data_IF_408313130638
#
_entry.id   IF_408313130638
#
_cell.length_a   1.000
_cell.length_b   1.000
_cell.length_c   1.000
_cell.angle_alpha   90.00
_cell.angle_beta   90.00
_cell.angle_gamma   90.00
#
_symmetry.space_group_name_H-M   'P 1'
#
loop_
_entity.id
_entity.type
_entity.pdbx_description
1 polymer ?
#
# COMPACT_ATOMS: atom_id res chain seq x y z
N UNK A 1 -20.73 -0.25 15.73
CA UNK A 1 -21.43 0.74 15.49
C UNK A 1 -21.98 -0.84 13.84
N UNK A 2 -21.76 -1.20 13.01
CA UNK A 2 -22.49 -2.07 12.46
C UNK A 2 -23.37 -3.26 13.09
N UNK A 3 -22.82 -3.74 13.85
CA UNK A 3 -23.03 -5.01 14.24
C UNK A 3 -24.77 -4.57 15.36
N UNK A 4 -24.07 -4.12 15.62
CA UNK A 4 -25.24 -2.85 16.93
C UNK A 4 -25.85 -2.79 16.27
N UNK A 5 -26.19 -2.15 14.62
CA UNK A 5 -27.13 -1.84 14.31
C UNK A 5 -28.13 -2.76 13.59
N UNK A 6 -27.66 -3.68 13.43
CA UNK A 6 -28.15 -4.85 12.97
C UNK A 6 -28.61 -6.06 13.89
N UNK A 7 -28.82 -5.77 14.94
CA UNK A 7 -29.41 -6.81 15.87
C UNK A 7 -28.43 -7.56 16.50
N UNK A 8 -26.81 -7.32 16.49
CA UNK A 8 -26.12 -7.95 16.87
C UNK A 8 -25.43 -9.16 16.10
N UNK A 9 -26.26 -9.00 14.78
CA UNK A 9 -25.39 -9.99 13.76
C UNK A 9 -25.01 -9.26 12.60
N UNK A 10 -23.96 -10.06 12.02
CA UNK A 10 -23.48 -9.95 10.75
C UNK A 10 -22.56 -10.79 10.02
N UNK A 11 -23.24 -10.89 8.56
CA UNK A 11 -22.37 -12.09 8.01
C UNK A 11 -21.06 -12.31 7.52
N UNK A 12 -20.36 -12.96 6.92
CA UNK A 12 -19.38 -12.71 6.78
C UNK A 12 -18.62 -12.15 5.40
N UNK A 13 -19.82 -11.92 4.37
CA UNK A 13 -19.78 -10.93 3.23
C UNK A 13 -20.27 -9.91 3.80
N UNK A 14 -20.54 -9.32 4.77
CA UNK A 14 -21.08 -7.87 5.09
C UNK A 14 -19.20 -7.95 5.68
N UNK A 15 -19.10 -8.31 6.87
CA UNK A 15 -17.73 -7.74 7.09
C UNK A 15 -16.31 -7.65 6.30
N UNK A 16 -16.54 -8.40 4.99
CA UNK A 16 -15.86 -8.34 3.87
C UNK A 16 -15.68 -7.30 2.89
N UNK A 17 -17.36 -7.19 2.68
CA UNK A 17 -17.30 -5.79 2.15
C UNK A 17 -17.15 -4.74 3.18
N UNK A 18 -17.69 -4.29 4.13
CA UNK A 18 -16.66 -2.77 4.93
C UNK A 18 -15.02 -3.12 5.02
N UNK A 19 -14.20 -3.99 5.17
CA UNK A 19 -13.34 -3.70 5.87
C UNK A 19 -12.34 -3.75 4.06
N UNK A 20 -12.72 -3.81 2.99
CA UNK A 20 -12.62 -3.92 1.58
C UNK A 20 -12.73 -2.51 1.54
N UNK A 21 -14.33 -2.16 1.63
CA UNK A 21 -14.46 -0.29 1.82
C UNK A 21 -13.67 0.31 2.16
N UNK A 22 -13.21 0.35 3.54
CA UNK A 22 -12.24 0.93 4.50
C UNK A 22 -11.22 0.68 3.61
N UNK A 23 -10.24 -0.17 3.17
CA UNK A 23 -8.94 -0.30 2.58
C UNK A 23 -8.95 0.43 1.39
N UNK A 24 -9.81 0.22 0.25
CA UNK A 24 -10.13 1.09 -0.53
C UNK A 24 -10.05 2.74 -0.66
N UNK A 25 -11.03 3.38 0.32
CA UNK A 25 -10.98 4.85 0.69
C UNK A 25 -9.74 4.90 1.45
N UNK A 26 -9.17 3.96 2.33
CA UNK A 26 -7.66 4.71 2.82
C UNK A 26 -6.39 4.39 2.04
N UNK A 27 -6.59 3.65 0.76
CA UNK A 27 -5.52 3.43 0.34
C UNK A 27 -5.37 4.44 -0.98
N UNK A 28 -6.53 4.32 -1.13
CA UNK A 28 -6.79 5.93 -2.74
C UNK A 28 -6.24 6.99 -1.71
N UNK A 29 -6.71 7.61 -0.56
CA UNK A 29 -6.59 8.60 -0.12
C UNK A 29 -5.04 8.90 0.29
N UNK A 30 -4.40 7.65 0.67
CA UNK A 30 -2.88 7.77 0.77
C UNK A 30 -2.21 8.08 -0.67
N UNK A 31 -2.34 7.19 -1.81
CA UNK A 31 -2.23 7.68 -3.02
C UNK A 31 -2.45 8.76 -3.60
N UNK A 32 -3.14 9.34 -3.29
CA UNK A 32 -3.46 11.16 -3.82
C UNK A 32 -2.47 11.88 -2.84
N UNK A 33 -2.16 11.72 -1.27
CA UNK A 33 -0.67 12.54 -0.98
C UNK A 33 -0.36 12.04 -1.25
N UNK A 34 0.58 11.02 -1.49
CA UNK A 34 1.41 10.22 -2.04
C UNK A 34 1.95 11.58 -3.65
N UNK A 35 0.97 11.04 -4.16
CA UNK A 35 1.35 11.91 -5.29
C UNK A 35 1.65 13.73 -5.26
N UNK A 36 0.38 14.54 -4.75
CA UNK A 36 0.61 15.57 -3.64
C UNK A 36 1.92 15.91 -3.32
N UNK A 37 2.76 15.22 -3.06
CA UNK A 37 4.08 15.35 -2.05
C UNK A 37 5.02 14.98 -3.63
N UNK A 38 4.72 14.06 -3.77
CA UNK A 38 5.81 14.19 -5.25
C UNK A 38 5.78 14.86 -5.83
N UNK A 39 4.42 15.64 -6.28
CA UNK A 39 4.99 16.43 -7.49
C UNK A 39 4.65 18.18 -6.90
N UNK A 40 4.48 18.43 -5.58
CA UNK A 40 3.73 19.86 -5.23
C UNK A 40 4.83 19.89 -4.17
N UNK A 41 4.89 19.33 -2.89
CA UNK A 41 5.88 19.67 -1.63
C UNK A 41 7.29 19.24 -1.82
N UNK A 42 7.66 18.30 -2.13
CA UNK A 42 9.35 18.11 -2.59
C UNK A 42 9.12 16.99 -3.77
N UNK A 43 9.28 17.35 -5.04
CA UNK A 43 9.77 16.51 -6.40
C UNK A 43 11.04 15.88 -6.63
N UNK A 44 11.97 16.57 -5.22
CA UNK A 44 13.35 15.84 -5.18
C UNK A 44 13.39 14.95 -4.35
N UNK A 45 12.09 14.45 -3.76
CA UNK A 45 12.28 13.35 -2.39
C UNK A 45 12.88 11.86 -3.20
N UNK A 46 12.50 11.73 -4.33
CA UNK A 46 12.63 10.73 -4.93
C UNK A 46 14.73 10.07 -5.40
N UNK A 47 14.61 11.48 -5.95
CA UNK A 47 16.20 11.29 -6.33
C UNK A 47 16.96 11.90 -5.53
N UNK A 48 17.00 12.12 -3.93
CA UNK A 48 17.67 12.26 -2.90
C UNK A 48 17.35 10.80 -2.40
N UNK A 49 16.59 10.45 -2.35
CA UNK A 49 16.28 8.99 -1.97
C UNK A 49 17.03 7.65 -2.80
N UNK A 50 17.41 7.95 -4.03
CA UNK A 50 18.14 7.32 -5.08
C UNK A 50 19.55 7.52 -4.37
N UNK A 51 19.92 8.83 -5.01
CA UNK A 51 21.60 9.34 -4.21
C UNK A 51 22.16 8.69 -2.74
N UNK A 52 21.17 8.84 -2.18
CA UNK A 52 21.63 8.05 -0.63
C UNK A 52 21.72 6.22 -0.67
N UNK A 53 20.78 5.90 -1.33
CA UNK A 53 20.34 4.19 -1.39
C UNK A 53 22.15 3.85 -2.04
N UNK A 54 22.10 4.62 -3.26
CA UNK A 54 23.62 4.21 -3.74
C UNK A 54 24.67 4.90 -2.74
N UNK A 55 24.98 5.54 -2.42
CA UNK A 55 26.02 5.58 -1.50
C UNK A 55 25.76 5.10 -0.29
N UNK A 56 24.78 4.44 0.12
CA UNK A 56 24.71 3.60 1.39
C UNK A 56 25.32 2.27 0.81
N UNK A 57 24.95 1.67 -0.35
CA UNK A 57 25.62 1.34 -1.27
C UNK A 57 27.03 0.88 -1.49
N UNK A 58 27.59 1.74 -1.74
CA UNK A 58 28.87 1.61 -1.69
C UNK A 58 29.73 1.63 -0.81
N UNK A 59 29.02 2.73 0.09
CA UNK A 59 30.00 2.12 1.77
C UNK A 59 29.98 1.04 2.34
N UNK A 60 28.83 -0.07 1.57
CA UNK A 60 28.76 -1.53 2.39
C UNK A 60 29.49 -2.29 1.31
N UNK A 61 29.48 -1.90 -0.10
CA UNK A 61 29.93 -2.65 -0.67
C UNK A 61 31.00 -1.84 -1.52
N UNK A 62 32.71 -1.76 -1.48
CA UNK A 62 33.44 -0.65 -1.96
C UNK A 62 33.26 -1.00 -3.62
N UNK A 63 32.84 -2.55 -3.92
CA UNK A 63 32.90 -3.18 -5.33
C UNK A 63 31.94 -3.16 -6.06
N UNK A 64 30.92 -2.03 -5.77
CA UNK A 64 30.09 -2.18 -6.66
C UNK A 64 29.89 -2.03 -8.20
N UNK A 65 29.47 -2.54 -9.00
CA UNK A 65 30.08 -2.21 -10.20
C UNK A 65 28.84 -1.14 -11.15
N UNK A 66 29.53 -0.79 -11.89
CA UNK A 66 28.01 -0.03 -12.68
C UNK A 66 27.16 -0.37 -13.29
N UNK A 67 26.62 -1.94 -13.30
CA UNK A 67 25.49 -2.25 -13.69
C UNK A 67 24.67 -2.88 -12.66
N UNK A 68 25.43 -2.41 -11.38
CA UNK A 68 24.33 -2.93 -10.28
C UNK A 68 24.24 -1.29 -9.66
N UNK A 69 24.74 -0.07 -10.18
CA UNK A 69 23.99 0.98 -9.62
C UNK A 69 23.31 1.01 -10.96
N UNK A 70 23.44 0.71 -12.23
CA UNK A 70 22.09 0.49 -13.48
C UNK A 70 20.96 0.18 -12.56
N UNK A 71 20.85 -0.89 -12.04
CA UNK A 71 19.64 -1.73 -11.95
C UNK A 71 19.27 -1.12 -10.24
N UNK A 72 20.15 -0.44 -9.44
CA UNK A 72 19.12 0.54 -8.25
C UNK A 72 18.43 1.44 -8.85
N UNK A 73 19.18 2.33 -10.15
CA UNK A 73 18.18 3.41 -10.89
C UNK A 73 17.25 3.06 -11.53
N UNK A 74 17.18 2.02 -12.24
CA UNK A 74 16.57 1.64 -12.67
C UNK A 74 15.17 1.02 -12.11
N UNK A 75 15.56 0.33 -10.74
CA UNK A 75 14.31 0.29 -9.84
C UNK A 75 13.76 1.26 -9.60
N UNK A 76 14.36 2.04 -8.93
CA UNK A 76 13.88 3.68 -8.79
C UNK A 76 12.91 4.14 -9.78
N UNK A 77 13.32 4.74 -10.91
CA UNK A 77 12.70 4.70 -11.87
C UNK A 77 11.03 4.39 -12.19
N UNK A 78 11.83 2.79 -11.85
CA UNK A 78 10.06 2.12 -12.30
C UNK A 78 8.89 1.94 -11.28
N UNK A 79 9.93 2.36 -10.00
CA UNK A 79 9.19 2.76 -8.67
C UNK A 79 8.47 4.19 -8.36
N UNK A 80 9.26 5.16 -9.35
CA UNK A 80 8.55 6.77 -9.65
C UNK A 80 7.73 6.79 -10.44
N UNK A 81 7.52 6.25 -11.00
CA UNK A 81 6.54 5.92 -12.77
C UNK A 81 4.94 5.92 -11.06
N UNK A 82 4.38 6.97 -11.65
CA UNK A 82 3.20 7.40 -10.47
C UNK A 82 1.83 6.43 -10.59
N UNK A 83 1.78 6.33 -12.24
CA UNK A 83 0.79 5.22 -12.63
C UNK A 83 0.90 4.25 -12.16
N UNK A 84 2.35 3.45 -12.30
CA UNK A 84 2.91 2.32 -11.64
C UNK A 84 2.81 2.01 -9.78
N UNK A 85 3.64 2.50 -9.31
CA UNK A 85 3.17 2.61 -7.94
C UNK A 85 1.60 2.88 -7.84
N UNK A 86 1.43 3.46 -7.89
CA UNK A 86 -0.19 3.89 -7.38
C UNK A 86 -0.99 2.50 -7.72
N UNK A 87 -0.71 1.66 -8.93
CA UNK A 87 -1.02 0.51 -9.19
C UNK A 87 -0.91 -0.64 -8.57
N UNK A 88 0.25 -0.54 -7.93
CA UNK A 88 1.20 -1.37 -7.46
C UNK A 88 0.25 -1.31 -5.73
N UNK A 89 -0.01 -0.10 -5.33
CA UNK A 89 0.12 0.54 -3.89
C UNK A 89 -1.40 0.14 -3.71
N UNK A 90 -2.29 0.48 -4.47
CA UNK A 90 -4.00 -0.35 -4.47
C UNK A 90 -3.83 -1.52 -4.44
N UNK A 91 -3.27 -2.18 -5.15
CA UNK A 91 -3.23 -3.71 -5.49
C UNK A 91 -2.92 -4.57 -4.24
N UNK A 92 -1.92 -4.36 -3.72
CA UNK A 92 -1.36 -4.61 -2.52
C UNK A 92 -1.70 -4.31 -1.23
N UNK A 93 -2.49 -3.43 -1.14
CA UNK A 93 -3.47 -2.54 -0.44
C UNK A 93 -4.75 -3.49 0.00
N UNK A 94 -5.22 -3.92 -1.26
CA UNK A 94 -6.44 -4.44 -1.29
C UNK A 94 -5.95 -5.95 -1.20
N UNK A 95 -5.31 -6.92 -1.50
CA UNK A 95 -4.65 -8.19 -1.05
C UNK A 95 -4.60 -8.11 0.17
N UNK A 96 -3.90 -7.26 0.75
CA UNK A 96 -3.90 -7.65 2.36
C UNK A 96 -4.89 -7.07 3.21
N UNK A 97 -5.63 -5.84 2.65
CA UNK A 97 -7.02 -5.75 3.24
C UNK A 97 -8.10 -6.90 3.56
N UNK A 98 -7.85 -7.30 1.81
CA UNK A 98 -9.06 -8.86 1.87
C UNK A 98 -8.81 -9.71 3.06
N UNK A 99 -6.95 -9.77 3.04
CA UNK A 99 -7.02 -10.86 4.22
C UNK A 99 -7.69 -10.05 5.49
N UNK A 100 -7.10 -9.51 6.30
CA UNK A 100 -7.07 -8.98 7.26
C UNK A 100 -9.41 -8.97 7.24
N UNK A 101 -9.94 -7.96 6.47
CA UNK A 101 -11.67 -7.98 6.46
C UNK A 101 -11.67 -9.54 7.06
N UNK A 102 -11.08 -10.75 5.82
CA UNK A 102 -11.33 -11.75 6.03
C UNK A 102 -11.52 -12.65 7.69
N UNK A 103 -10.14 -12.20 8.12
CA UNK A 103 -9.71 -12.55 9.50
C UNK A 103 -10.82 -11.97 10.37
N UNK A 104 -10.47 -10.48 10.21
CA UNK A 104 -12.03 -9.82 11.38
C UNK A 104 -13.33 -10.13 11.25
N UNK A 105 -13.60 -10.13 9.73
CA UNK A 105 -15.31 -10.96 9.59
C UNK A 105 -15.70 -12.16 10.02
N UNK A 106 -14.60 -13.31 9.94
CA UNK A 106 -14.71 -14.56 10.60
C UNK A 106 -14.65 -14.68 11.70
N UNK A 107 -14.27 -13.55 12.54
CA UNK A 107 -14.04 -13.42 14.46
C UNK A 107 -15.07 -12.46 14.86
N UNK A 108 -15.82 -11.91 13.95
CA UNK A 108 -16.86 -11.15 14.17
C UNK A 108 -18.35 -11.88 13.56
N UNK A 109 -18.24 -12.70 12.77
CA UNK A 109 -19.90 -13.35 12.40
C UNK A 109 -20.40 -13.62 13.57
N UNK A 110 -21.64 -13.40 13.03
CA UNK A 110 -23.21 -14.30 13.67
C UNK A 110 -24.26 -13.86 12.58
N UNK A 111 -24.09 -15.07 12.49
CA UNK A 111 -25.73 -15.42 11.28
C UNK A 111 -26.91 -15.11 12.25
N UNK A 112 -27.90 -14.57 11.28
CA UNK A 112 -29.53 -14.76 11.81
C UNK A 112 -29.57 -15.66 11.98
N UNK A 113 -30.00 -16.67 13.05
CA UNK A 113 -31.52 -17.81 13.18
C UNK A 113 -32.42 -17.71 11.84
N UNK A 114 -32.25 -18.61 11.35
CA UNK A 114 -33.35 -19.12 10.37
C UNK A 114 -34.85 -18.77 10.99
#
# INVERSE_FOLDING_TARGET
>A
AYKQLNDGFISLGEGMKIGIGIVALGSSIGILYGLFQGYVLDPETMTKAMDYAINEAIEQNPELTDEMIEAIEGAFEFFANPFLSSAIGITVSLFFGCLISLLTGLAVKKNRPE
#
